data_IF_463449081161
#
_entry.id   IF_463449081161
#
_cell.length_a   1.000
_cell.length_b   1.000
_cell.length_c   1.000
_cell.angle_alpha   90.00
_cell.angle_beta   90.00
_cell.angle_gamma   90.00
#
_symmetry.space_group_name_H-M   'P 1'
#
loop_
_entity.id
_entity.type
_entity.pdbx_description
1 polymer ?
#
# COMPACT_ATOMS: atom_id res chain seq x y z
N UNK A 1 -7.79 58.77 21.48
CA UNK A 1 -8.38 58.11 20.65
C UNK A 1 -7.89 56.91 20.70
N UNK A 2 -8.79 55.67 20.90
CA UNK A 2 -8.66 54.29 21.15
C UNK A 2 -8.96 53.46 19.58
N UNK A 3 -7.68 53.40 18.63
CA UNK A 3 -7.09 52.35 17.83
C UNK A 3 -7.91 50.88 17.57
N UNK A 4 -9.13 51.08 17.49
CA UNK A 4 -9.99 49.73 17.33
C UNK A 4 -8.98 48.59 16.24
N UNK A 5 -8.05 48.06 16.34
CA UNK A 5 -7.57 46.98 15.85
C UNK A 5 -8.96 46.50 15.30
N UNK A 6 -9.37 46.71 14.18
CA UNK A 6 -10.23 45.72 13.32
C UNK A 6 -9.31 44.36 13.17
N UNK A 7 -9.63 43.08 14.18
CA UNK A 7 -9.43 41.69 13.84
C UNK A 7 -9.64 41.26 12.83
N UNK A 8 -8.54 41.23 11.65
CA UNK A 8 -8.93 40.73 10.23
C UNK A 8 -9.32 39.28 10.32
N UNK A 9 -10.55 38.80 9.79
CA UNK A 9 -10.44 37.26 9.83
C UNK A 9 -9.36 36.75 8.89
N UNK A 10 -8.28 37.32 8.42
CA UNK A 10 -6.92 37.20 7.75
C UNK A 10 -6.33 36.62 8.76
N UNK A 11 -6.47 37.31 9.86
CA UNK A 11 -5.45 36.89 10.61
C UNK A 11 -5.68 35.54 11.99
N UNK A 12 -6.93 34.97 11.38
CA UNK A 12 -6.76 33.40 11.69
C UNK A 12 -7.00 32.55 10.78
N UNK A 13 -6.15 31.66 10.77
CA UNK A 13 -5.94 31.11 9.53
C UNK A 13 -6.72 29.43 9.57
N UNK A 14 -7.84 29.28 10.42
CA UNK A 14 -8.26 28.26 10.58
C UNK A 14 -9.47 28.83 9.87
N UNK A 15 -9.87 29.89 9.61
CA UNK A 15 -11.13 30.44 8.91
C UNK A 15 -10.70 30.88 7.51
N UNK A 16 -9.79 30.95 7.37
CA UNK A 16 -8.95 31.08 5.96
C UNK A 16 -9.12 29.24 5.61
N UNK A 17 -8.52 28.64 5.90
CA UNK A 17 -8.34 27.66 5.54
C UNK A 17 -10.33 26.65 5.09
N UNK A 18 -10.78 27.11 6.70
CA UNK A 18 -12.65 26.41 6.90
C UNK A 18 -13.32 27.01 4.96
N UNK A 19 -12.49 28.20 4.92
CA UNK A 19 -13.59 29.06 3.58
C UNK A 19 -12.81 28.53 2.21
N UNK A 20 -11.39 28.05 1.64
CA UNK A 20 -10.81 27.74 0.50
C UNK A 20 -11.13 26.39 0.88
N UNK A 21 -11.67 25.54 2.00
CA UNK A 21 -11.91 24.13 1.81
C UNK A 21 -13.23 24.00 1.80
N UNK A 22 -14.28 25.02 1.07
CA UNK A 22 -16.23 24.59 1.51
C UNK A 22 -16.03 24.15 2.45
N UNK A 23 -15.86 24.37 3.92
CA UNK A 23 -16.74 24.22 4.82
C UNK A 23 -17.08 24.63 6.03
N UNK A 24 -17.05 26.03 5.26
CA UNK A 24 -18.33 27.34 6.27
C UNK A 24 -19.63 26.89 6.11
N UNK A 25 -20.53 26.93 6.93
CA UNK A 25 -21.97 27.33 7.02
C UNK A 25 -22.04 28.61 5.55
N UNK A 26 -23.30 28.29 5.23
CA UNK A 26 -23.34 29.37 3.78
C UNK A 26 -23.72 30.62 4.55
N UNK A 27 -24.29 30.91 6.04
CA UNK A 27 -24.29 32.27 6.61
C UNK A 27 -22.75 32.74 6.79
N UNK A 28 -22.12 32.50 7.65
CA UNK A 28 -20.63 32.71 7.66
C UNK A 28 -19.84 32.80 6.25
N UNK A 29 -20.63 32.42 5.36
CA UNK A 29 -19.61 32.10 3.73
C UNK A 29 -20.17 33.31 3.36
N UNK A 30 -21.31 33.71 3.53
CA UNK A 30 -22.00 34.96 3.04
C UNK A 30 -21.28 36.45 3.40
N UNK A 31 -20.93 36.57 4.73
CA UNK A 31 -20.53 37.19 5.80
C UNK A 31 -19.20 37.60 5.79
N UNK A 32 -17.98 36.50 5.24
CA UNK A 32 -17.13 36.70 4.97
C UNK A 32 -16.80 37.45 3.32
N UNK A 33 -17.70 36.96 2.18
CA UNK A 33 -17.83 37.58 1.37
C UNK A 33 -17.98 39.07 1.24
N UNK A 34 -19.15 39.28 1.96
CA UNK A 34 -19.17 40.47 2.12
C UNK A 34 -18.11 41.29 2.75
N UNK A 35 -17.10 41.31 3.63
CA UNK A 35 -16.44 41.44 3.82
C UNK A 35 -15.00 41.52 2.82
N UNK A 36 -14.64 39.89 2.34
CA UNK A 36 -13.45 40.32 1.15
C UNK A 36 -14.55 41.06 0.17
N UNK A 37 -15.71 41.78 -0.62
CA UNK A 37 -16.11 42.33 -1.13
C UNK A 37 -15.25 44.04 -0.86
N UNK A 38 -15.36 44.24 0.40
CA UNK A 38 -15.12 45.76 0.60
C UNK A 38 -13.45 45.71 0.71
N UNK A 39 -12.59 44.94 1.22
CA UNK A 39 -11.44 44.61 1.56
C UNK A 39 -10.57 44.41 -0.05
N UNK A 40 -10.05 44.93 -0.77
CA UNK A 40 -8.73 44.45 -1.67
C UNK A 40 -7.63 43.95 -1.53
N UNK A 41 -7.32 44.17 -0.19
CA UNK A 41 -5.85 43.40 0.17
C UNK A 41 -6.22 42.21 0.92
N UNK A 42 -7.20 41.65 1.62
CA UNK A 42 -7.98 40.58 1.97
C UNK A 42 -8.16 39.70 0.62
N UNK A 43 -8.80 40.31 -0.49
CA UNK A 43 -9.20 39.44 -1.70
C UNK A 43 -7.98 38.83 -2.71
N UNK A 44 -6.85 39.72 -2.15
CA UNK A 44 -5.20 39.09 -3.22
C UNK A 44 -4.57 38.21 -1.77
N UNK A 45 -4.66 38.17 -0.59
CA UNK A 45 -4.77 37.39 0.08
C UNK A 45 -5.54 35.86 0.12
N UNK A 46 -6.89 36.12 0.25
CA UNK A 46 -7.58 34.92 -0.21
C UNK A 46 -7.10 33.87 -1.78
N UNK A 47 -6.80 34.74 -3.12
CA UNK A 47 -6.13 34.65 -4.27
C UNK A 47 -4.94 33.82 -3.79
N UNK A 48 -4.23 33.89 -3.22
CA UNK A 48 -2.95 33.61 -2.80
C UNK A 48 -2.84 32.02 -2.59
N UNK A 49 -4.61 31.75 -1.05
CA UNK A 49 -4.37 30.94 -0.54
C UNK A 49 -4.82 29.83 -1.77
N UNK A 50 -6.09 30.40 -2.37
CA UNK A 50 -7.16 29.12 -2.76
C UNK A 50 -6.31 28.90 -3.81
N UNK A 51 -4.79 29.49 -4.54
CA UNK A 51 -3.55 28.96 -5.24
C UNK A 51 -3.17 28.06 -4.81
N UNK A 52 -2.97 28.06 -3.54
CA UNK A 52 -1.53 27.19 -3.51
C UNK A 52 -2.79 26.01 -2.70
N UNK A 53 -3.79 25.99 -2.58
CA UNK A 53 -4.94 25.07 -2.48
C UNK A 53 -5.25 24.27 -3.15
N UNK A 54 -5.28 24.91 -4.28
CA UNK A 54 -5.69 24.16 -5.85
C UNK A 54 -4.16 23.31 -6.55
N UNK A 55 -3.16 24.30 -5.71
CA UNK A 55 -1.77 23.20 -6.61
C UNK A 55 -1.55 22.47 -5.97
N UNK A 56 -2.06 22.11 -4.27
CA UNK A 56 -1.90 21.11 -3.11
C UNK A 56 -2.72 19.92 -3.47
N UNK A 57 -4.09 19.92 -4.59
CA UNK A 57 -4.91 19.04 -4.96
C UNK A 57 -4.86 18.85 -5.96
N UNK A 58 -4.03 19.69 -7.15
CA UNK A 58 -3.63 18.60 -7.89
C UNK A 58 -2.39 17.99 -7.94
N UNK A 59 -1.27 18.00 -7.00
CA UNK A 59 -0.48 17.44 -6.89
C UNK A 59 -0.83 16.33 -6.45
N UNK A 60 -1.93 15.89 -5.02
CA UNK A 60 -2.37 15.08 -4.53
C UNK A 60 -3.09 13.72 -5.85
N UNK A 61 -3.86 14.70 -6.76
CA UNK A 61 -4.79 14.30 -7.43
C UNK A 61 -3.50 13.22 -9.05
N UNK A 62 -2.64 13.69 -8.91
CA UNK A 62 -1.43 12.94 -9.85
C UNK A 62 -0.59 12.29 -9.39
N UNK A 63 -0.36 11.88 -7.93
CA UNK A 63 0.46 11.64 -7.25
C UNK A 63 -1.03 10.16 -7.24
N UNK A 64 -1.83 10.37 -6.87
CA UNK A 64 -3.46 9.14 -6.73
C UNK A 64 -3.18 8.30 -7.86
N UNK A 65 -3.20 9.30 -8.98
CA UNK A 65 -3.49 8.69 -10.80
C UNK A 65 -1.91 8.11 -10.60
N UNK A 66 -0.51 8.61 -10.60
CA UNK A 66 0.68 7.79 -10.77
C UNK A 66 0.16 6.19 -10.16
N UNK A 67 0.18 6.26 -8.54
CA UNK A 67 -0.33 5.16 -8.12
C UNK A 67 -1.25 4.13 -8.49
N UNK A 68 -2.41 4.72 -9.09
CA UNK A 68 -3.44 3.59 -9.59
C UNK A 68 -3.42 3.17 -11.21
N UNK A 69 -2.50 4.00 -12.03
CA UNK A 69 -1.68 3.62 -13.23
C UNK A 69 -0.88 2.84 -12.75
N UNK A 70 0.18 2.42 -12.22
CA UNK A 70 1.15 1.54 -11.50
C UNK A 70 0.43 0.02 -11.17
N UNK A 71 -1.12 0.17 -10.01
CA UNK A 71 -1.91 -0.92 -9.66
C UNK A 71 -2.22 -1.49 -10.79
N UNK A 72 -2.91 -0.54 -11.88
CA UNK A 72 -3.33 -0.93 -12.85
C UNK A 72 -2.65 -1.84 -14.06
N UNK A 73 -1.13 -1.38 -14.21
CA UNK A 73 -0.39 -1.99 -15.04
C UNK A 73 0.09 -2.84 -14.75
N UNK A 74 0.16 -3.45 -13.22
CA UNK A 74 0.33 -4.80 -12.28
C UNK A 74 -0.58 -5.41 -12.52
N UNK A 75 -1.72 -5.36 -12.44
CA UNK A 75 -3.13 -6.22 -12.63
C UNK A 75 -2.88 -6.46 -13.92
N UNK A 76 -3.09 -5.57 -14.96
CA UNK A 76 -3.35 -5.94 -16.31
C UNK A 76 -1.84 -6.96 -17.15
N UNK A 77 -0.83 -6.86 -16.17
CA UNK A 77 0.05 -8.03 -15.63
C UNK A 77 -0.18 -9.43 -14.93
N UNK A 78 -1.08 -9.40 -14.37
CA UNK A 78 -1.26 -10.95 -13.93
C UNK A 78 -1.46 -11.62 -14.60
N UNK A 79 -0.77 -12.91 -14.38
CA UNK A 79 -0.61 -14.01 -15.18
C UNK A 79 -2.19 -14.71 -15.31
N UNK A 80 -2.57 -14.37 -14.46
CA UNK A 80 -3.90 -15.02 -14.50
C UNK A 80 -5.24 -14.43 -16.08
N UNK A 81 -5.07 -14.02 -16.56
CA UNK A 81 -5.54 -13.97 -17.85
C UNK A 81 -4.48 -14.72 -19.06
N UNK A 82 -3.50 -14.71 -18.82
CA UNK A 82 -2.95 -15.58 -19.85
C UNK A 82 -3.11 -17.03 -19.71
N UNK A 83 -3.24 -17.57 -18.45
CA UNK A 83 -3.98 -19.15 -18.07
C UNK A 83 -5.05 -19.28 -18.74
N UNK A 84 -5.70 -18.04 -18.60
CA UNK A 84 -7.36 -18.50 -19.07
C UNK A 84 -7.41 -18.63 -20.32
N UNK A 85 -6.47 -17.34 -21.11
CA UNK A 85 -6.33 -17.80 -22.66
C UNK A 85 -6.07 -19.07 -23.00
N UNK A 86 -4.91 -19.51 -22.62
CA UNK A 86 -4.42 -20.76 -22.39
C UNK A 86 -5.56 -22.03 -22.21
N UNK A 87 -5.91 -22.00 -21.15
CA UNK A 87 -6.93 -23.02 -20.56
C UNK A 87 -7.97 -22.84 -22.19
N UNK A 88 -8.56 -21.85 -22.12
CA UNK A 88 -9.75 -22.15 -23.31
C UNK A 88 -9.71 -22.43 -24.62
N UNK A 89 -8.33 -22.21 -24.88
CA UNK A 89 -7.38 -23.09 -25.99
C UNK A 89 -6.83 -24.70 -26.02
N UNK A 90 -6.81 -24.56 -25.04
CA UNK A 90 -6.66 -26.07 -24.68
C UNK A 90 -7.98 -26.96 -24.63
N UNK A 91 -9.02 -26.47 -23.78
CA UNK A 91 -10.71 -27.08 -24.40
C UNK A 91 -10.80 -27.22 -25.31
N UNK A 92 -10.53 -25.91 -26.12
CA UNK A 92 -10.77 -26.30 -27.79
C UNK A 92 -10.63 -27.36 -28.87
N UNK A 93 -9.33 -27.16 -28.34
CA UNK A 93 -8.51 -28.52 -28.53
C UNK A 93 -8.92 -30.16 -28.12
N UNK A 94 -9.29 -30.29 -26.63
CA UNK A 94 -9.71 -31.45 -26.84
C UNK A 94 -11.21 -31.78 -27.27
N UNK A 95 -12.05 -30.80 -26.67
CA UNK A 95 -13.41 -30.64 -27.45
C UNK A 95 -13.28 -31.03 -29.28
N UNK A 96 -12.56 -30.60 -30.02
CA UNK A 96 -12.22 -30.90 -31.74
C UNK A 96 -11.94 -32.63 -31.46
N UNK A 97 -10.82 -32.25 -30.96
CA UNK A 97 -9.80 -33.80 -30.67
C UNK A 97 -11.05 -35.09 -30.41
N UNK A 98 -11.75 -35.04 -29.20
CA UNK A 98 -12.73 -35.26 -28.77
C UNK A 98 -14.06 -35.86 -29.91
N UNK A 99 -14.58 -34.65 -30.57
CA UNK A 99 -15.44 -35.17 -31.31
C UNK A 99 -15.12 -35.73 -32.59
N UNK A 100 -13.57 -35.27 -33.14
CA UNK A 100 -12.95 -36.29 -34.57
C UNK A 100 -13.23 -37.66 -34.14
N UNK A 101 -12.44 -38.44 -32.67
CA UNK A 101 -12.17 -39.73 -32.43
C UNK A 101 -13.42 -40.27 -32.66
N UNK A 102 -14.54 -39.39 -31.87
CA UNK A 102 -15.89 -39.88 -32.09
C UNK A 102 -16.66 -40.52 -32.87
N UNK A 103 -16.60 -39.42 -34.29
CA UNK A 103 -16.76 -39.52 -35.71
C UNK A 103 -16.38 -40.73 -35.91
N UNK A 104 -14.82 -41.06 -36.18
CA UNK A 104 -14.11 -42.10 -36.40
C UNK A 104 -14.57 -43.30 -36.01
N UNK A 105 -14.93 -43.24 -34.54
CA UNK A 105 -15.17 -44.94 -33.99
C UNK A 105 -16.49 -45.01 -34.19
N UNK A 106 -17.67 -43.83 -33.87
CA UNK A 106 -18.80 -44.28 -34.04
C UNK A 106 -19.85 -44.14 -35.15
N UNK A 107 -18.56 -43.52 -36.68
CA UNK A 107 -19.74 -43.27 -38.12
C UNK A 107 -20.08 -44.84 -38.69
N UNK A 108 -19.55 -45.63 -38.31
CA UNK A 108 -20.18 -46.88 -38.97
C UNK A 108 -21.14 -47.44 -38.35
N UNK A 109 -21.22 -47.22 -37.00
CA UNK A 109 -22.71 -47.60 -36.48
C UNK A 109 -23.76 -47.00 -36.38
N UNK A 110 -23.63 -45.56 -37.21
CA UNK A 110 -25.33 -44.52 -37.61
C UNK A 110 -25.75 -44.81 -38.85
N UNK A 111 -24.64 -45.22 -39.52
CA UNK A 111 -25.00 -45.40 -41.35
C UNK A 111 -26.09 -46.50 -41.12
N UNK A 112 -27.57 -47.13 -40.87
CA UNK A 112 -28.51 -47.74 -41.56
C UNK A 112 -28.43 -48.23 -42.48
N UNK A 113 -27.28 -49.47 -42.98
CA UNK A 113 -27.57 -49.74 -44.44
C UNK A 113 -28.81 -50.42 -44.31
N UNK A 114 -29.08 -50.18 -44.82
CA UNK A 114 -30.48 -50.68 -45.30
C UNK A 114 -31.21 -50.87 -44.36
N UNK A 115 -32.83 -50.16 -44.33
CA UNK A 115 -33.82 -50.03 -43.76
C UNK A 115 -34.36 -50.81 -45.41
N UNK A 116 -34.84 -52.45 -45.08
CA UNK A 116 -34.62 -53.11 -46.38
C UNK A 116 -36.37 -52.77 -46.72
N UNK A 117 -36.66 -52.18 -48.01
CA UNK A 117 -37.71 -52.11 -48.67
C UNK A 117 -38.71 -52.87 -47.87
N UNK A 118 -39.79 -52.71 -46.49
CA UNK A 118 -41.13 -53.55 -46.26
C UNK A 118 -41.65 -52.77 -46.86
N UNK A 119 -42.15 -52.96 -47.98
CA UNK A 119 -44.04 -52.75 -48.75
C UNK A 119 -44.65 -52.65 -47.42
N UNK A 120 -45.13 -51.99 -47.30
CA UNK A 120 -46.03 -51.67 -45.80
C UNK A 120 -47.55 -51.72 -46.98
N UNK A 121 -47.94 -53.06 -47.03
CA UNK A 121 -49.19 -53.07 -47.77
C UNK A 121 -49.78 -52.37 -46.87
N UNK A 122 -50.45 -51.41 -47.06
CA UNK A 122 -51.16 -50.74 -45.79
C UNK A 122 -52.85 -51.11 -46.16
N UNK A 123 -53.41 -52.63 -45.99
CA UNK A 123 -54.59 -52.97 -45.54
C UNK A 123 -55.66 -51.81 -45.37
N UNK A 124 -56.36 -50.99 -46.51
CA UNK A 124 -57.63 -50.89 -46.05
C UNK A 124 -58.39 -51.66 -45.35
N UNK A 125 -59.37 -51.10 -44.09
CA UNK A 125 -60.15 -51.58 -43.46
C UNK A 125 -60.56 -51.42 -42.07
N UNK A 126 -61.07 -50.65 -41.67
CA UNK A 126 -62.14 -50.77 -40.65
C UNK A 126 -61.96 -49.70 -39.42
N UNK A 127 -62.73 -48.98 -39.55
CA UNK A 127 -63.50 -48.09 -38.47
C UNK A 127 -62.58 -47.77 -37.29
N UNK A 128 -62.69 -46.69 -36.89
CA UNK A 128 -63.12 -45.55 -35.97
C UNK A 128 -61.73 -45.29 -34.41
N UNK A 129 -61.75 -44.22 -34.25
CA UNK A 129 -60.95 -44.23 -33.16
C UNK A 129 -60.12 -42.37 -33.17
N UNK A 130 -60.73 -41.73 -32.68
CA UNK A 130 -60.75 -40.10 -32.42
C UNK A 130 -59.19 -40.74 -30.94
N UNK A 131 -58.04 -39.79 -32.03
CA UNK A 131 -57.62 -39.22 -30.38
C UNK A 131 -56.09 -38.36 -30.99
N UNK A 132 -56.60 -37.05 -30.93
CA UNK A 132 -55.82 -35.90 -30.68
C UNK A 132 -55.11 -35.46 -30.86
N UNK A 133 -54.83 -34.59 -31.68
CA UNK A 133 -52.86 -33.59 -32.39
C UNK A 133 -53.00 -33.09 -31.09
N UNK A 134 -52.11 -33.15 -30.23
CA UNK A 134 -51.59 -31.96 -29.01
C UNK A 134 -50.30 -31.75 -30.23
N UNK A 135 -50.53 -30.12 -30.91
CA UNK A 135 -49.59 -29.59 -31.55
C UNK A 135 -48.84 -28.40 -30.16
N UNK A 136 -47.41 -29.01 -29.72
CA UNK A 136 -46.68 -28.33 -28.71
C UNK A 136 -45.45 -27.27 -29.35
N UNK A 137 -46.67 -26.01 -29.78
CA UNK A 137 -45.64 -24.62 -29.96
C UNK A 137 -44.65 -24.49 -29.61
N UNK A 138 -43.48 -24.40 -30.15
CA UNK A 138 -42.08 -23.50 -29.56
C UNK A 138 -42.10 -22.44 -29.43
N UNK A 139 -42.44 -21.86 -28.53
CA UNK A 139 -42.10 -20.17 -27.99
C UNK A 139 -41.10 -19.94 -28.14
N UNK A 140 -40.51 -19.29 -28.49
CA UNK A 140 -39.01 -18.45 -28.43
C UNK A 140 -39.49 -16.99 -27.24
N UNK A 141 -38.34 -16.95 -26.26
CA UNK A 141 -38.48 -16.14 -25.67
C UNK A 141 -38.48 -14.59 -26.00
N UNK A 142 -39.26 -13.92 -25.95
CA UNK A 142 -39.04 -12.34 -26.52
C UNK A 142 -38.17 -11.88 -25.14
N UNK A 143 -37.50 -11.04 -25.80
CA UNK A 143 -36.78 -9.56 -25.18
C UNK A 143 -38.27 -8.69 -23.84
N UNK A 144 -37.84 -8.66 -23.10
CA UNK A 144 -38.89 -7.68 -22.51
C UNK A 144 -37.88 -6.75 -21.11
N UNK A 145 -38.04 -5.67 -21.88
CA UNK A 145 -38.05 -4.40 -20.94
C UNK A 145 -37.94 -3.80 -19.79
N UNK A 146 -36.43 -3.38 -19.43
CA UNK A 146 -36.34 -2.30 -18.80
C UNK A 146 -37.29 -2.24 -17.24
N UNK A 147 -36.57 -2.01 -15.99
CA UNK A 147 -37.15 -1.79 -14.91
C UNK A 147 -36.41 -1.06 -14.06
N UNK A 148 -36.65 0.09 -13.73
CA UNK A 148 -36.41 1.59 -13.32
C UNK A 148 -35.39 0.86 -12.11
N UNK A 149 -34.15 1.42 -11.54
CA UNK A 149 -33.63 1.35 -10.33
C UNK A 149 -34.47 1.63 -9.05
N UNK A 150 -34.29 0.80 -8.18
CA UNK A 150 -35.20 1.31 -7.00
C UNK A 150 -34.67 2.32 -6.39
N UNK A 151 -35.70 3.44 -5.83
CA UNK A 151 -35.54 4.47 -4.93
C UNK A 151 -34.29 3.94 -3.78
N UNK A 152 -33.26 4.46 -3.31
CA UNK A 152 -32.46 3.84 -2.28
C UNK A 152 -32.66 4.97 -1.05
N UNK A 153 -33.40 4.23 0.03
CA UNK A 153 -34.04 4.98 1.10
C UNK A 153 -33.17 5.45 2.08
N UNK A 154 -32.48 6.66 2.13
CA UNK A 154 -32.01 7.13 3.51
C UNK A 154 -32.00 6.51 4.32
N UNK A 155 -30.74 5.68 5.04
CA UNK A 155 -30.87 5.06 6.40
C UNK A 155 -30.31 6.63 6.81
N UNK A 156 -31.26 6.76 8.10
CA UNK A 156 -31.38 7.93 8.76
C UNK A 156 -30.54 6.69 9.84
N UNK A 157 -29.13 7.40 9.77
CA UNK A 157 -28.11 6.81 11.17
C UNK A 157 -28.61 7.80 12.30
N UNK A 158 -29.55 7.45 12.82
CA UNK A 158 -29.45 7.87 14.41
C UNK A 158 -28.37 8.27 14.91
N UNK A 159 -28.25 9.58 15.32
CA UNK A 159 -26.75 9.89 16.81
C UNK A 159 -27.01 8.57 17.90
N UNK A 160 -26.29 7.92 17.67
CA UNK A 160 -25.38 7.17 18.99
C UNK A 160 -24.96 8.58 19.72
N UNK A 161 -25.65 9.65 20.90
CA UNK A 161 -24.86 10.14 21.51
C UNK A 161 -23.77 9.71 22.53
N UNK A 162 -22.43 9.95 22.02
CA UNK A 162 -21.60 9.22 22.99
C UNK A 162 -21.59 10.54 24.32
N UNK A 163 -22.20 10.28 25.21
CA UNK A 163 -21.88 10.82 26.84
C UNK A 163 -20.12 10.35 26.90
N UNK A 164 -19.15 11.47 26.98
CA UNK A 164 -18.07 11.64 27.25
C UNK A 164 -18.53 12.35 28.86
N UNK A 165 -17.94 11.37 30.04
CA UNK A 165 -17.75 11.74 31.22
C UNK A 165 -16.63 12.34 31.35
N UNK A 166 -16.54 13.44 32.07
CA UNK A 166 -15.19 14.48 32.23
C UNK A 166 -14.50 13.02 33.42
N UNK A 167 -13.55 12.65 33.28
CA UNK A 167 -12.64 12.56 34.13
C UNK A 167 -11.69 13.49 34.93
N UNK A 168 -12.59 13.90 36.36
CA UNK A 168 -11.80 13.74 37.01
C UNK A 168 -10.21 14.08 37.29
N UNK A 169 -9.79 15.59 37.97
CA UNK A 169 -8.48 16.13 38.03
C UNK A 169 -7.16 15.18 38.60
N UNK A 170 -6.22 14.62 37.87
CA UNK A 170 -4.99 14.35 38.51
C UNK A 170 -4.35 15.81 38.84
N UNK A 171 -3.97 15.39 40.20
CA UNK A 171 -2.47 16.21 40.83
C UNK A 171 -1.50 16.57 40.06
N UNK A 172 -1.66 17.98 40.06
CA UNK A 172 -0.44 18.79 39.74
C UNK A 172 0.71 18.19 40.81
N UNK A 173 1.85 17.38 39.76
CA UNK A 173 3.40 17.16 40.57
C UNK A 173 3.81 18.53 40.58
N UNK A 174 4.80 19.21 41.32
CA UNK A 174 5.71 19.99 41.41
C UNK A 174 6.49 19.48 40.09
N UNK A 175 7.15 21.07 39.32
CA UNK A 175 8.67 20.65 38.49
C UNK A 175 9.66 20.27 39.48
N UNK A 176 10.45 19.28 39.04
CA UNK A 176 11.93 18.80 39.77
C UNK A 176 13.28 20.02 39.26
N UNK A 177 13.48 20.63 39.52
CA UNK A 177 14.93 21.49 39.08
C UNK A 177 15.80 20.82 37.72
N UNK A 178 15.23 22.01 36.33
CA UNK A 178 16.43 21.51 35.82
C UNK A 178 17.95 21.36 36.13
N UNK A 179 18.50 20.40 36.22
CA UNK A 179 19.84 20.19 36.30
C UNK A 179 20.45 20.74 35.29
N UNK A 180 21.23 21.66 35.08
CA UNK A 180 21.83 22.31 33.85
C UNK A 180 23.21 21.29 33.60
N UNK A 181 23.03 20.43 32.46
CA UNK A 181 24.39 19.92 32.58
C UNK A 181 25.17 20.71 31.74
N UNK A 182 26.43 20.39 32.57
CA UNK A 182 27.40 21.42 32.33
C UNK A 182 28.28 20.83 31.02
N UNK A 183 28.57 21.50 30.71
CA UNK A 183 29.54 21.49 28.86
C UNK A 183 30.30 20.49 28.87
N UNK A 184 30.23 19.29 28.38
CA UNK A 184 31.08 18.23 27.93
C UNK A 184 32.15 18.54 27.32
N UNK A 185 33.51 18.02 28.07
CA UNK A 185 34.41 18.76 26.84
C UNK A 185 34.85 18.22 25.32
N UNK A 186 34.92 19.07 24.61
CA UNK A 186 35.32 19.03 23.19
C UNK A 186 36.39 18.12 22.57
N UNK A 187 35.79 17.18 22.55
CA UNK A 187 36.65 15.62 22.08
C UNK A 187 36.25 16.02 20.33
N UNK A 188 37.56 16.38 19.77
CA UNK A 188 37.97 16.31 18.28
C UNK A 188 37.95 15.35 17.75
N UNK A 189 37.41 14.16 18.21
CA UNK A 189 37.16 13.10 17.30
C UNK A 189 35.91 13.28 16.33
N UNK A 190 35.70 12.91 15.28
CA UNK A 190 34.81 13.00 14.14
C UNK A 190 33.44 12.72 14.50
N UNK A 191 32.99 13.28 15.02
CA UNK A 191 31.68 12.57 15.93
C UNK A 191 30.77 11.56 14.80
N UNK A 192 31.09 10.50 15.03
CA UNK A 192 30.52 9.75 14.24
C UNK A 192 28.66 9.99 14.16
N UNK A 193 28.36 10.43 13.13
CA UNK A 193 26.77 10.43 12.95
C UNK A 193 26.27 9.37 12.55
N UNK A 194 25.55 9.17 14.08
CA UNK A 194 24.52 8.04 13.57
C UNK A 194 22.87 8.78 14.10
N UNK A 195 21.78 8.25 13.21
CA UNK A 195 20.57 9.07 12.80
C UNK A 195 19.60 7.42 12.97
N UNK A 196 18.57 7.81 13.55
CA UNK A 196 17.75 6.55 13.60
C UNK A 196 16.49 6.80 12.25
N UNK A 197 16.34 5.69 11.13
CA UNK A 197 15.57 6.00 10.29
C UNK A 197 14.37 4.27 10.85
N UNK A 198 12.95 4.64 10.06
CA UNK A 198 11.80 4.23 10.41
C UNK A 198 11.84 3.68 8.58
N UNK A 199 12.35 2.38 8.52
CA UNK A 199 12.38 1.37 7.42
C UNK A 199 10.66 0.68 7.27
N UNK A 200 9.52 0.90 6.04
CA UNK A 200 8.76 0.34 6.37
C UNK A 200 8.83 -0.86 5.08
N UNK A 201 8.05 -1.85 5.23
CA UNK A 201 8.31 -3.57 4.62
C UNK A 201 7.21 -3.21 4.03
N UNK A 202 7.54 -3.39 2.76
CA UNK A 202 6.26 -3.39 1.50
C UNK A 202 5.84 -4.75 0.85
N UNK A 203 6.86 -5.90 0.53
CA UNK A 203 6.24 -7.21 0.62
C UNK A 203 7.10 -8.19 1.49
N UNK A 204 6.43 -8.62 2.02
CA UNK A 204 6.71 -10.00 2.67
C UNK A 204 6.79 -10.93 1.13
N UNK A 205 7.65 -11.40 0.66
CA UNK A 205 7.31 -12.53 -0.22
C UNK A 205 7.16 -13.43 0.27
N UNK A 206 5.46 -13.60 0.47
CA UNK A 206 4.95 -14.93 0.62
C UNK A 206 5.26 -16.65 0.35
N UNK A 207 6.59 -16.94 0.17
CA UNK A 207 7.07 -18.00 0.40
C UNK A 207 6.30 -18.57 1.29
N UNK A 208 5.36 -19.75 1.28
CA UNK A 208 4.44 -19.60 2.27
C UNK A 208 5.06 -20.44 3.80
N UNK A 209 4.75 -19.27 4.52
CA UNK A 209 4.75 -19.81 6.24
C UNK A 209 4.00 -20.75 6.27
N UNK A 210 3.34 -21.90 5.71
CA UNK A 210 2.32 -22.54 6.54
C UNK A 210 3.10 -23.78 7.12
N UNK A 211 3.97 -23.52 8.33
CA UNK A 211 4.34 -24.86 8.76
C UNK A 211 5.67 -25.40 9.25
N UNK A 212 6.27 -24.66 8.64
CA UNK A 212 7.82 -25.38 9.12
C UNK A 212 8.50 -24.23 10.37
N UNK A 213 8.08 -22.70 10.58
CA UNK A 213 8.68 -22.10 11.80
C UNK A 213 7.75 -22.65 12.56
N UNK A 214 7.62 -22.95 13.25
CA UNK A 214 6.98 -22.77 14.23
C UNK A 214 7.78 -24.53 15.46
N UNK A 215 8.28 -25.24 14.45
CA UNK A 215 9.25 -26.56 15.33
C UNK A 215 10.34 -26.57 15.56
N UNK A 216 10.84 -24.84 15.23
CA UNK A 216 12.48 -24.69 15.71
C UNK A 216 12.66 -23.40 16.55
N UNK A 217 11.51 -23.30 16.83
CA UNK A 217 11.51 -22.04 18.38
C UNK A 217 11.56 -22.71 19.54
N UNK A 218 11.69 -24.09 20.04
CA UNK A 218 11.73 -24.59 20.91
C UNK A 218 12.72 -25.39 21.55
N UNK A 219 13.91 -25.05 20.92
CA UNK A 219 15.37 -25.67 20.93
C UNK A 219 16.38 -24.86 21.08
N UNK A 220 15.90 -23.49 21.11
CA UNK A 220 17.38 -22.54 21.79
C UNK A 220 17.21 -21.70 23.14
N UNK A 221 17.01 -22.88 23.93
CA UNK A 221 17.06 -22.47 25.33
C UNK A 221 18.24 -22.86 25.87
N UNK A 222 19.64 -22.58 25.74
CA UNK A 222 20.71 -22.82 26.27
C UNK A 222 22.27 -22.53 25.79
N UNK A 223 22.59 -21.59 25.31
CA UNK A 223 24.17 -21.11 25.70
C UNK A 223 24.23 -19.42 24.91
N UNK A 224 24.01 -18.34 25.87
CA UNK A 224 24.19 -16.77 25.46
C UNK A 224 25.77 -16.96 25.21
N UNK A 225 26.47 -17.84 24.06
CA UNK A 225 26.99 -16.95 23.38
C UNK A 225 27.19 -15.80 22.80
N UNK A 226 28.09 -14.73 23.00
CA UNK A 226 27.90 -13.35 22.43
C UNK A 226 27.85 -14.04 21.01
N UNK A 227 26.82 -13.58 19.89
CA UNK A 227 26.93 -14.25 18.91
C UNK A 227 28.37 -13.34 18.04
N UNK A 228 29.29 -14.04 17.64
CA UNK A 228 30.49 -13.40 16.84
C UNK A 228 29.97 -12.84 15.75
N UNK A 229 30.35 -11.95 15.66
CA UNK A 229 29.87 -10.91 14.10
C UNK A 229 30.66 -11.60 12.95
N UNK A 230 29.14 -12.11 12.12
CA UNK A 230 29.97 -12.12 10.58
C UNK A 230 31.04 -11.10 10.18
N UNK A 231 31.81 -11.11 9.80
CA UNK A 231 32.26 -10.14 8.86
C UNK A 231 31.24 -9.70 7.48
N UNK A 232 31.18 -8.16 8.03
CA UNK A 232 29.83 -7.59 7.32
C UNK A 232 30.32 -7.35 5.61
N UNK A 233 30.21 -8.00 5.12
CA UNK A 233 30.14 -7.64 3.59
C UNK A 233 29.10 -6.13 3.00
N UNK A 234 30.54 -5.45 2.77
CA UNK A 234 29.53 -3.98 2.30
C UNK A 234 29.24 -4.18 0.74
N UNK A 235 28.15 -3.53 0.73
CA UNK A 235 27.41 -3.01 -0.31
C UNK A 235 27.50 -1.94 -1.11
N UNK A 236 27.99 -1.79 -2.27
CA UNK A 236 28.45 -0.65 -2.77
C UNK A 236 27.60 0.33 -3.73
N UNK A 237 26.83 1.33 -2.58
CA UNK A 237 25.67 2.60 -3.22
C UNK A 237 26.46 3.62 -3.96
N UNK A 238 26.34 3.52 -5.37
CA UNK A 238 26.41 4.59 -6.03
C UNK A 238 25.17 5.78 -6.10
N UNK A 239 25.29 7.06 -6.11
CA UNK A 239 24.73 8.20 -5.83
C UNK A 239 25.20 9.45 -6.81
N UNK A 240 25.16 9.43 -7.84
CA UNK A 240 26.00 10.21 -8.82
C UNK A 240 27.33 9.58 -9.09
N UNK A 241 28.47 10.75 -8.37
CA UNK A 241 29.25 10.29 -8.70
C UNK A 241 30.15 9.74 -7.24
N UNK A 242 29.11 10.11 -6.23
CA UNK A 242 29.41 9.06 -4.72
C UNK A 242 29.49 7.70 -4.58
N UNK A 243 29.95 7.07 -4.08
CA UNK A 243 30.33 5.73 -4.37
C UNK A 243 30.67 5.78 -2.64
N UNK A 244 29.60 4.94 -1.87
CA UNK A 244 29.67 4.58 -0.32
C UNK A 244 29.11 3.24 -0.04
N UNK A 245 29.93 2.95 0.60
CA UNK A 245 30.24 1.41 1.20
C UNK A 245 29.18 0.99 2.07
N UNK A 246 28.08 0.14 2.18
CA UNK A 246 26.81 0.30 3.07
C UNK A 246 26.75 -1.56 3.25
N UNK A 247 27.23 -1.40 5.26
CA UNK A 247 27.39 -2.67 5.90
C UNK A 247 25.87 -2.60 5.99
N UNK A 248 25.43 -3.57 6.20
CA UNK A 248 23.97 -4.57 6.87
C UNK A 248 24.36 -5.17 7.92
N UNK A 249 23.84 -4.87 9.43
CA UNK A 249 23.50 -5.45 10.62
C UNK A 249 22.00 -6.06 11.19
N UNK A 250 21.99 -6.99 11.92
CA UNK A 250 21.05 -7.73 12.22
C UNK A 250 21.00 -7.44 13.96
N UNK A 251 20.17 -6.28 14.18
CA UNK A 251 19.94 -6.98 15.54
C UNK A 251 18.38 -7.14 16.45
N UNK A 252 18.45 -7.77 17.55
CA UNK A 252 17.00 -8.59 17.87
C UNK A 252 16.17 -6.97 18.24
N UNK A 253 14.89 -7.18 18.35
CA UNK A 253 13.67 -6.22 19.21
C UNK A 253 14.47 -5.75 20.35
N UNK A 254 14.62 -6.71 21.46
CA UNK A 254 15.17 -7.04 22.33
C UNK A 254 16.35 -6.02 22.57
N UNK A 255 17.22 -5.86 21.73
CA UNK A 255 18.26 -5.41 21.66
C UNK A 255 18.23 -3.41 21.49
N UNK A 256 17.00 -3.19 21.24
CA UNK A 256 16.33 -1.57 21.05
C UNK A 256 15.82 -0.84 21.83
N UNK A 257 16.79 0.43 22.44
CA UNK A 257 16.64 1.30 23.43
C UNK A 257 14.77 1.17 23.94
N UNK A 258 14.65 1.57 25.26
CA UNK A 258 13.36 1.43 25.66
C UNK A 258 12.23 2.77 24.89
N UNK A 259 12.72 3.56 24.99
CA UNK A 259 12.45 5.06 23.81
C UNK A 259 11.68 4.68 22.84
N UNK A 260 12.77 3.79 22.38
CA UNK A 260 12.16 3.68 20.53
C UNK A 260 11.17 2.43 20.41
N UNK A 261 11.13 1.28 21.73
CA UNK A 261 10.21 0.19 21.52
C UNK A 261 8.69 1.09 21.99
N UNK A 262 8.52 1.93 22.38
CA UNK A 262 7.41 2.40 22.88
C UNK A 262 6.92 3.29 21.34
N UNK A 263 7.49 3.68 20.56
CA UNK A 263 6.87 4.31 19.50
C UNK A 263 6.85 3.09 18.69
N UNK A 264 6.96 2.15 18.03
CA UNK A 264 6.68 1.01 17.37
C UNK A 264 5.16 0.28 17.02
N UNK A 265 4.58 1.35 16.74
CA UNK A 265 3.49 1.15 16.66
C UNK A 265 2.43 0.45 15.55
N UNK A 266 3.16 0.28 14.99
CA UNK A 266 2.78 -1.12 13.15
C UNK A 266 3.77 -2.16 13.35
N UNK A 267 2.83 -3.22 13.09
CA UNK A 267 4.05 -4.19 12.78
C UNK A 267 4.46 -4.02 11.14
N UNK A 268 4.41 -3.32 10.32
CA UNK A 268 4.81 -2.43 8.92
C UNK A 268 6.29 -2.07 8.97
N UNK A 269 6.80 -1.63 10.26
CA UNK A 269 7.68 -0.48 10.70
C UNK A 269 8.86 -1.03 11.14
N UNK A 270 10.16 -1.11 10.64
CA UNK A 270 11.61 -1.58 11.19
C UNK A 270 12.11 -0.17 11.98
N UNK A 271 12.86 -0.41 13.28
CA UNK A 271 13.29 0.36 13.47
C UNK A 271 14.92 0.08 12.79
N UNK A 272 15.54 1.48 12.56
CA UNK A 272 17.45 0.90 11.40
C UNK A 272 17.95 1.88 12.14
N UNK A 273 19.02 1.99 13.08
CA UNK A 273 20.18 2.83 13.36
C UNK A 273 21.22 2.97 11.75
N UNK A 274 21.45 4.11 11.22
CA UNK A 274 22.09 4.34 10.64
C UNK A 274 23.16 5.04 10.91
N UNK A 275 24.44 4.71 10.69
CA UNK A 275 26.18 5.24 11.54
C UNK A 275 27.15 5.17 10.31
N UNK A 276 27.64 6.41 9.95
CA UNK A 276 28.32 6.74 9.61
C UNK A 276 29.91 6.09 9.52
N UNK A 277 30.75 5.45 8.85
CA UNK A 277 32.46 4.90 9.22
C UNK A 277 32.85 5.88 8.96
N UNK A 278 34.61 5.80 9.48
CA UNK A 278 35.20 6.49 9.88
C UNK A 278 35.87 6.68 7.56
N UNK A 279 35.42 6.01 7.14
CA UNK A 279 35.98 5.41 5.93
C UNK A 279 34.55 6.35 4.54
N UNK A 280 33.94 6.96 4.83
CA UNK A 280 32.74 7.35 4.57
C UNK A 280 31.41 6.29 4.09
N UNK A 281 31.53 5.11 4.73
CA UNK A 281 30.32 4.21 4.49
C UNK A 281 29.72 4.50 5.53
N UNK A 282 28.00 3.49 5.26
CA UNK A 282 26.68 3.52 6.15
C UNK A 282 26.80 2.22 6.52
N UNK A 283 26.76 2.22 8.05
CA UNK A 283 26.43 1.30 8.69
C UNK A 283 24.90 1.32 8.98
N UNK A 284 24.09 -0.06 8.50
CA UNK A 284 22.19 0.20 8.34
C UNK A 284 22.41 -1.21 9.64
N UNK A 285 22.12 -0.49 11.30
CA UNK A 285 21.75 -1.59 11.82
C UNK A 285 20.10 -2.19 12.01
N UNK A 286 19.69 -2.90 11.46
CA UNK A 286 18.24 -3.42 11.22
C UNK A 286 17.93 -4.05 12.85
N UNK A 287 16.73 -3.46 13.16
CA UNK A 287 16.15 -4.30 14.45
C UNK A 287 14.92 -4.79 14.06
N UNK A 288 15.25 -6.01 14.12
CA UNK A 288 14.32 -7.14 13.64
C UNK A 288 14.23 -8.40 14.05
N UNK A 289 13.22 -9.18 14.58
CA UNK A 289 13.37 -10.97 14.79
C UNK A 289 12.88 -11.57 13.52
N UNK A 290 12.15 -10.67 12.62
CA UNK A 290 11.73 -11.77 11.25
C UNK A 290 13.11 -12.12 10.27
N UNK A 291 14.04 -11.43 10.46
CA UNK A 291 14.86 -11.65 9.91
C UNK A 291 16.44 -12.29 10.22
N UNK A 292 16.78 -13.07 9.84
CA UNK A 292 18.01 -14.42 10.25
C UNK A 292 19.05 -13.33 10.20
N UNK A 293 19.98 -13.41 10.36
CA UNK A 293 21.41 -12.91 9.92
C UNK A 293 21.97 -13.26 8.75
N UNK A 294 22.19 -14.73 8.46
CA UNK A 294 22.51 -15.10 7.59
C UNK A 294 21.16 -14.60 6.19
N UNK A 295 20.10 -14.49 6.24
CA UNK A 295 19.48 -13.50 5.12
C UNK A 295 19.64 -12.21 4.53
N UNK A 296 20.50 -11.72 5.62
CA UNK A 296 20.96 -10.00 5.55
C UNK A 296 22.03 -10.11 4.83
N UNK A 297 23.08 -10.95 4.88
CA UNK A 297 24.29 -11.35 4.00
C UNK A 297 23.92 -12.09 2.46
N UNK A 298 23.08 -12.23 2.45
CA UNK A 298 22.73 -12.29 0.98
C UNK A 298 21.24 -10.94 0.52
N UNK A 299 21.45 -9.96 1.48
CA UNK A 299 19.82 -8.97 1.22
C UNK A 299 21.24 -8.51 -0.13
N UNK A 300 20.15 -7.62 -0.88
CA UNK A 300 20.57 -6.44 -2.06
C UNK A 300 19.99 -4.95 -1.59
N UNK A 301 21.11 -4.38 -1.94
CA UNK A 301 20.69 -3.03 -1.25
C UNK A 301 20.38 -1.80 -2.25
N UNK A 302 19.36 -1.31 -2.65
CA UNK A 302 19.47 -0.95 -4.23
C UNK A 302 18.56 0.70 -3.81
N UNK A 303 18.83 1.52 -4.58
CA UNK A 303 18.09 3.07 -4.44
C UNK A 303 17.62 3.43 -5.57
N UNK A 304 16.46 3.83 -4.88
CA UNK A 304 15.00 4.05 -6.05
C UNK A 304 15.04 5.27 -6.50
N UNK A 305 15.22 6.00 -6.03
CA UNK A 305 15.37 7.49 -6.35
C UNK A 305 16.21 8.18 -5.34
N UNK A 306 16.66 9.08 -5.77
CA UNK A 306 18.12 9.88 -4.52
C UNK A 306 18.04 10.08 -3.29
N UNK A 307 16.96 9.63 -2.76
CA UNK A 307 16.84 9.76 -1.67
C UNK A 307 16.31 8.87 -0.68
N UNK A 308 15.86 7.52 -1.31
CA UNK A 308 15.44 5.99 -1.10
C UNK A 308 16.30 5.03 -1.23
N UNK A 309 16.27 4.37 -0.53
CA UNK A 309 17.02 3.14 -0.21
C UNK A 309 16.50 1.53 -0.15
N UNK A 310 16.25 0.48 -0.96
CA UNK A 310 15.55 -0.78 -0.54
C UNK A 310 16.16 -1.62 -0.07
N UNK A 311 16.36 -2.27 1.19
CA UNK A 311 16.73 -3.52 1.08
C UNK A 311 16.07 -4.85 0.77
N UNK A 312 16.54 -5.60 0.41
CA UNK A 312 15.65 -6.76 -0.24
C UNK A 312 16.50 -8.42 0.04
N UNK A 313 15.31 -8.66 1.34
CA UNK A 313 16.21 -9.76 1.63
C UNK A 313 15.28 -11.16 0.89
N UNK A 314 15.67 -12.34 1.52
CA UNK A 314 14.72 -13.41 1.26
C UNK A 314 13.29 -13.34 1.17
N UNK A 315 13.37 -13.10 2.45
CA UNK A 315 11.63 -13.03 3.06
C UNK A 315 10.75 -11.42 2.78
N UNK A 316 11.38 -10.37 2.76
CA UNK A 316 10.91 -9.05 2.91
C UNK A 316 11.55 -8.05 2.37
N UNK A 317 11.07 -6.92 1.99
CA UNK A 317 11.49 -5.91 0.92
C UNK A 317 10.95 -4.69 2.00
N UNK A 318 12.14 -4.15 2.59
CA UNK A 318 12.22 -2.67 3.37
C UNK A 318 12.57 -1.59 2.54
N UNK A 319 11.72 -0.42 2.91
CA UNK A 319 11.93 0.81 2.17
C UNK A 319 12.24 1.51 3.13
N UNK A 320 13.58 2.73 2.51
CA UNK A 320 13.67 3.79 3.72
C UNK A 320 13.95 4.96 2.89
N UNK A 321 13.96 6.09 3.61
CA UNK A 321 13.97 7.40 3.01
C UNK A 321 14.76 7.91 3.61
N UNK A 322 15.93 8.16 3.30
CA UNK A 322 17.17 8.78 4.05
C UNK A 322 17.53 10.44 3.74
N UNK A 323 17.65 10.84 4.82
CA UNK A 323 17.97 11.98 4.84
C UNK A 323 19.29 12.79 3.52
N UNK A 324 18.85 14.01 3.07
CA UNK A 324 20.22 14.45 2.28
C UNK A 324 21.27 14.51 2.48
N UNK A 325 21.61 14.81 4.15
CA UNK A 325 22.45 15.43 4.44
C UNK A 325 23.39 13.78 5.07
N UNK A 326 23.12 12.73 4.90
CA UNK A 326 23.78 11.58 4.95
C UNK A 326 24.73 11.36 3.92
N UNK A 327 24.93 12.14 2.86
CA UNK A 327 25.66 11.67 1.59
C UNK A 327 26.68 13.02 1.48
N UNK A 328 26.64 14.17 2.14
CA UNK A 328 26.96 15.23 1.87
C UNK A 328 28.37 14.51 2.07
N UNK A 329 29.45 14.61 1.98
CA UNK A 329 31.05 14.75 1.65
C UNK A 329 31.17 15.43 2.63
N UNK A 330 31.84 14.88 4.11
CA UNK A 330 32.74 15.91 5.10
C UNK A 330 33.00 17.18 4.56
N UNK A 331 32.93 18.40 4.26
CA UNK A 331 33.38 19.65 3.84
C UNK A 331 34.74 19.43 4.61
N UNK A 332 35.50 19.39 3.81
CA UNK A 332 37.23 19.63 4.30
C UNK A 332 37.66 20.85 4.31
N UNK A 333 37.00 21.94 5.59
CA UNK A 333 37.19 23.18 5.73
C UNK A 333 39.04 22.92 5.97
N UNK A 334 38.96 23.46 5.05
CA UNK A 334 40.41 24.18 4.26
C UNK A 334 41.05 25.20 5.38
N UNK A 335 41.30 25.21 6.65
CA UNK A 335 42.00 26.30 7.30
C UNK A 335 42.80 27.19 6.55
N UNK A 336 42.38 28.40 5.83
CA UNK A 336 43.58 29.78 5.60
C UNK A 336 43.83 29.98 6.55
#
# INVERSE_FOLDING_TARGET
MNGSSKKYWTDDPEMVERYVLGRLSEEEKRRLDAEIAECEPCREMLRRETLLAAGVRRFGRDGLRSRLRRRLVRERRSPVRMYQSVGLAAAVVIIAVGVGVYQMFFADLTRPTQFGKKEIVITQGGEIGEAREEKREVRTPEEKMDAPPPEAKPAVRSGAERNVRPAEAAKRTAPEPIQEFAPAAKSDAAAARSIWLLGTVVMETGAARTGAAALSAESRTADAAAPQASPDRPVTLRRGDVRNDVALRQRPLSALPTARRSQMGSARRVETLVETTGDGGLQLTIYTDDVAASELDAASVETLDGDSLVVTTATQRILYRLPPDLFTAPSVRTKR
#
